data_IF_204867278843
#
_entry.id   IF_204867278843
#
_cell.length_a   1.000
_cell.length_b   1.000
_cell.length_c   1.000
_cell.angle_alpha   90.00
_cell.angle_beta   90.00
_cell.angle_gamma   90.00
#
_symmetry.space_group_name_H-M   'P 1'
#
loop_
_entity.id
_entity.type
_entity.pdbx_description
1 polymer ?
#
# COMPACT_ATOMS: atom_id res chain seq x y z
N UNK A 1 2.06 -14.04 13.07
CA UNK A 1 1.99 -13.62 11.56
C UNK A 1 0.45 -12.38 11.91
N UNK A 2 0.31 -11.74 12.66
CA UNK A 2 -1.28 -10.35 12.70
C UNK A 2 -0.33 -9.37 12.83
N UNK A 3 -0.76 -8.23 12.34
CA UNK A 3 -0.15 -6.80 12.28
C UNK A 3 0.11 -6.68 13.70
N UNK A 4 1.55 -6.13 14.12
CA UNK A 4 1.81 -5.45 15.02
C UNK A 4 1.05 -4.37 15.72
N UNK A 5 0.60 -4.02 15.16
CA UNK A 5 -0.03 -2.50 14.74
C UNK A 5 -1.65 -2.30 15.86
N UNK A 6 -2.26 -3.59 14.96
CA UNK A 6 -3.61 -3.32 15.04
C UNK A 6 -4.24 -4.79 15.66
N UNK A 7 -3.41 -6.25 15.43
CA UNK A 7 -3.14 -7.46 15.79
C UNK A 7 -4.67 -8.28 15.36
N UNK A 8 -5.24 -7.26 14.23
CA UNK A 8 -6.55 -8.05 13.91
C UNK A 8 -7.00 -8.48 12.24
N UNK A 9 -5.62 -8.24 11.67
CA UNK A 9 -5.45 -8.69 10.29
C UNK A 9 -4.40 -9.08 9.84
N UNK A 10 -3.46 -10.10 9.08
CA UNK A 10 -2.39 -10.67 8.60
C UNK A 10 -1.58 -9.95 8.17
N UNK A 11 -0.01 -9.61 9.00
CA UNK A 11 0.85 -8.40 8.38
C UNK A 11 1.80 -9.19 6.79
N UNK A 12 1.33 -8.37 6.54
CA UNK A 12 1.58 -8.35 4.42
C UNK A 12 2.79 -7.29 4.12
N UNK A 13 3.07 -6.47 4.45
CA UNK A 13 4.35 -5.17 4.81
C UNK A 13 5.09 -5.63 5.73
N UNK A 14 6.52 -6.06 5.82
CA UNK A 14 7.49 -5.90 6.71
C UNK A 14 8.82 -5.02 6.97
N UNK A 15 8.74 -3.95 7.82
CA UNK A 15 10.08 -3.28 7.55
C UNK A 15 11.05 -3.48 9.01
N UNK A 16 12.51 -3.47 8.75
CA UNK A 16 13.30 -3.34 9.53
C UNK A 16 13.15 -2.24 9.81
N UNK A 17 13.42 -1.99 11.19
CA UNK A 17 13.71 -0.74 12.13
C UNK A 17 15.08 -1.36 13.02
N UNK A 18 15.64 -0.06 12.98
CA UNK A 18 16.83 -0.32 14.08
C UNK A 18 16.10 0.65 15.27
N UNK A 19 16.04 -0.57 16.07
CA UNK A 19 15.50 -0.11 17.78
C UNK A 19 17.30 -0.31 18.90
N UNK A 20 17.48 0.36 19.70
CA UNK A 20 18.72 0.62 20.19
C UNK A 20 19.60 -0.41 19.81
N UNK A 21 20.01 -0.07 18.59
CA UNK A 21 21.14 -0.86 17.59
C UNK A 21 20.72 -2.27 17.50
N UNK A 22 19.43 -2.80 17.40
CA UNK A 22 19.17 -3.92 16.91
C UNK A 22 18.15 -3.98 15.83
N UNK A 23 18.31 -4.86 14.82
CA UNK A 23 17.39 -4.54 13.72
C UNK A 23 15.98 -5.59 14.14
N UNK A 24 15.15 -4.84 14.30
CA UNK A 24 13.51 -5.09 14.76
C UNK A 24 13.15 -5.40 13.40
N UNK A 25 12.36 -6.59 12.90
CA UNK A 25 11.91 -6.56 12.16
C UNK A 25 10.20 -7.05 12.58
N UNK A 26 9.12 -5.73 11.60
CA UNK A 26 8.41 -5.65 12.52
C UNK A 26 7.16 -5.56 10.89
N UNK A 27 5.95 -6.53 11.72
CA UNK A 27 5.26 -6.69 10.63
C UNK A 27 3.71 -6.13 10.68
N UNK A 28 3.39 -5.07 9.67
CA UNK A 28 1.96 -4.54 9.49
C UNK A 28 0.99 -4.58 8.57
N UNK A 29 0.11 -4.86 8.55
CA UNK A 29 -1.07 -4.75 7.37
C UNK A 29 -1.59 -3.72 6.76
N UNK A 30 -1.61 -3.87 5.41
CA UNK A 30 -1.79 -2.43 4.51
C UNK A 30 -2.50 -1.43 4.53
N UNK A 31 -3.55 -1.52 5.21
CA UNK A 31 -4.14 0.23 6.37
C UNK A 31 -2.72 0.47 6.57
N UNK A 32 -2.47 -0.07 7.89
CA UNK A 32 -1.56 0.31 9.10
C UNK A 32 -0.14 0.78 8.84
N UNK A 33 0.14 0.48 7.28
CA UNK A 33 1.28 0.80 7.05
C UNK A 33 1.14 1.92 5.64
N UNK A 34 -0.11 2.26 5.32
CA UNK A 34 -0.98 3.32 4.85
C UNK A 34 -0.44 5.05 5.55
N UNK A 35 -1.54 4.30 6.65
CA UNK A 35 -1.42 5.60 8.24
C UNK A 35 0.44 5.78 8.41
N UNK A 36 1.43 5.25 8.22
CA UNK A 36 2.46 5.49 8.23
C UNK A 36 3.08 5.96 7.40
N UNK A 37 2.70 7.31 6.24
CA UNK A 37 2.79 7.66 5.37
C UNK A 37 4.59 7.52 4.72
N UNK A 38 4.43 6.45 4.31
CA UNK A 38 5.62 5.93 3.39
C UNK A 38 5.82 7.59 2.00
N UNK A 39 7.04 8.05 2.59
CA UNK A 39 7.00 9.00 1.42
C UNK A 39 7.03 8.87 0.16
N UNK A 40 7.64 7.53 -0.29
CA UNK A 40 8.04 6.93 -2.00
C UNK A 40 6.31 6.98 -2.53
N UNK A 41 5.38 7.24 -1.76
CA UNK A 41 3.96 7.00 -2.72
C UNK A 41 3.60 7.86 -2.68
N UNK A 42 3.51 8.96 -1.69
CA UNK A 42 3.54 11.13 -2.36
C UNK A 42 4.27 11.18 -3.18
N UNK A 43 5.57 11.23 -3.21
CA UNK A 43 6.50 11.10 -4.40
C UNK A 43 6.40 10.63 -6.14
N UNK A 44 5.49 9.44 -5.98
CA UNK A 44 5.00 8.31 -6.98
C UNK A 44 3.53 9.68 -7.61
N UNK A 45 2.64 9.46 -6.50
CA UNK A 45 1.32 10.66 -6.83
C UNK A 45 1.79 12.00 -6.99
N UNK A 46 2.38 12.90 -7.15
CA UNK A 46 3.42 13.88 -6.99
C UNK A 46 3.73 13.96 -8.46
N UNK A 47 4.56 12.85 -9.09
CA UNK A 47 5.17 12.41 -10.41
C UNK A 47 4.12 12.53 -11.47
N UNK A 48 3.05 12.12 -10.82
CA UNK A 48 1.86 11.78 -12.06
C UNK A 48 0.82 12.79 -12.40
N UNK A 49 1.09 14.16 -11.46
CA UNK A 49 0.72 15.31 -11.73
C UNK A 49 -1.11 15.35 -11.19
N UNK A 50 -1.24 14.08 -10.42
CA UNK A 50 -2.63 14.18 -10.40
C UNK A 50 -3.19 14.55 -8.73
N UNK A 51 -4.21 15.59 -8.26
CA UNK A 51 -4.08 16.11 -7.34
C UNK A 51 -4.84 14.94 -6.39
N UNK A 52 -4.66 14.99 -4.91
CA UNK A 52 -5.39 14.01 -4.10
C UNK A 52 -6.90 14.07 -4.70
N UNK A 53 -7.86 14.96 -5.09
CA UNK A 53 -9.39 14.67 -5.44
C UNK A 53 -9.43 13.99 -6.75
N UNK A 54 -8.34 13.94 -7.91
CA UNK A 54 -8.47 12.94 -9.03
C UNK A 54 -7.85 11.85 -8.99
N UNK A 55 -7.13 11.42 -7.70
CA UNK A 55 -6.80 9.85 -7.20
C UNK A 55 -8.26 9.56 -6.97
N UNK A 56 -8.94 10.19 -5.82
CA UNK A 56 -10.51 9.64 -5.40
C UNK A 56 -11.37 9.32 -6.50
N UNK A 57 -11.58 10.21 -7.60
CA UNK A 57 -12.15 10.50 -8.96
C UNK A 57 -12.08 9.06 -9.53
N UNK A 58 -10.63 9.01 -9.87
CA UNK A 58 -9.70 7.80 -10.92
C UNK A 58 -10.18 6.68 -9.62
N UNK A 59 -10.16 6.28 -8.54
CA UNK A 59 -10.47 4.85 -7.77
C UNK A 59 -11.87 4.70 -7.99
N UNK A 60 -12.93 5.50 -7.98
CA UNK A 60 -14.01 5.28 -8.04
C UNK A 60 -14.42 4.94 -9.39
N UNK A 61 -13.73 5.32 -10.49
CA UNK A 61 -13.96 5.05 -11.84
C UNK A 61 -13.16 3.88 -12.30
N UNK A 62 -11.97 3.60 -11.67
CA UNK A 62 -11.70 2.01 -11.51
C UNK A 62 -11.96 0.89 -11.52
N UNK A 63 -12.47 1.61 -9.83
CA UNK A 63 -13.65 0.64 -9.48
C UNK A 63 -14.71 -0.25 -9.77
N UNK A 64 -15.49 0.67 -10.50
CA UNK A 64 -16.41 0.44 -11.68
C UNK A 64 -15.97 -0.25 -12.71
N UNK A 65 -14.84 0.12 -13.24
CA UNK A 65 -14.42 -0.48 -14.58
C UNK A 65 -13.43 -1.59 -14.63
N UNK A 66 -12.99 -1.93 -13.39
CA UNK A 66 -12.52 -3.57 -12.87
C UNK A 66 -13.60 -4.26 -12.63
N UNK A 67 -14.70 -4.08 -11.98
CA UNK A 67 -15.75 -4.60 -11.45
C UNK A 67 -16.48 -5.07 -12.83
N UNK A 68 -16.40 -4.40 -13.75
CA UNK A 68 -16.96 -4.80 -15.53
C UNK A 68 -15.83 -5.75 -16.14
N UNK A 69 -14.91 -5.62 -15.88
CA UNK A 69 -13.85 -6.74 -16.44
C UNK A 69 -13.37 -7.67 -16.01
N UNK A 70 -14.13 -7.88 -14.46
CA UNK A 70 -13.24 -9.16 -13.58
C UNK A 70 -11.96 -8.77 -13.27
N UNK A 71 -11.45 -8.15 -13.19
CA UNK A 71 -9.64 -7.91 -13.23
C UNK A 71 -9.53 -7.68 -11.54
N UNK A 72 -9.35 -9.02 -10.66
CA UNK A 72 -9.10 -8.71 -10.02
C UNK A 72 -7.26 -9.00 -9.34
N UNK A 73 -7.21 -8.07 -9.01
CA UNK A 73 -5.30 -7.76 -9.85
C UNK A 73 -4.64 -8.68 -8.87
N UNK A 74 -3.50 -9.63 -9.83
CA UNK A 74 -2.43 -9.91 -9.42
C UNK A 74 -1.62 -9.96 -10.68
N UNK A 75 -1.41 -9.54 -11.79
CA UNK A 75 -0.58 -9.62 -13.04
C UNK A 75 0.52 -8.40 -13.35
N UNK A 76 0.84 -8.39 -12.65
CA UNK A 76 2.47 -6.98 -12.36
C UNK A 76 3.52 -7.68 -12.08
N UNK A 77 3.81 -9.06 -12.44
CA UNK A 77 5.13 -9.62 -12.06
C UNK A 77 5.83 -10.38 -13.38
N UNK A 78 5.34 -10.00 -14.69
CA UNK A 78 6.29 -10.52 -15.65
C UNK A 78 6.92 -9.46 -16.94
N UNK A 79 7.02 -8.89 -17.00
CA UNK A 79 8.06 -7.94 -17.91
C UNK A 79 9.58 -7.83 -17.03
N UNK A 80 10.16 -8.89 -16.33
CA UNK A 80 12.02 -8.44 -16.68
C UNK A 80 12.69 -10.15 -16.73
#
# INVERSE_FOLDING_TARGET
MLCVKCKKRTAVVFVTRMDENKPVNEGYCLKCAKDMGIPQVNEMIRGMGMTDEDIEQFADEFDNMSEQLGLSGNELDSQT
#
